data_IF_575300949988
#
_entry.id   IF_575300949988
#
_cell.length_a   1.000
_cell.length_b   1.000
_cell.length_c   1.000
_cell.angle_alpha   90.00
_cell.angle_beta   90.00
_cell.angle_gamma   90.00
#
_symmetry.space_group_name_H-M   'P 1'
#
loop_
_entity.id
_entity.type
_entity.pdbx_description
1 polymer ?
#
# COMPACT_ATOMS: atom_id res chain seq x y z
N UNK A 1 7.46 7.57 -34.32
CA UNK A 1 6.53 7.99 -33.27
C UNK A 1 5.97 7.00 -32.75
N UNK A 2 5.96 5.23 -32.64
CA UNK A 2 5.29 4.88 -32.54
C UNK A 2 5.31 4.21 -30.99
N UNK A 3 6.69 4.35 -30.41
CA UNK A 3 6.80 3.89 -29.14
C UNK A 3 6.52 5.23 -27.62
N UNK A 4 6.17 6.32 -28.15
CA UNK A 4 5.49 7.36 -27.57
C UNK A 4 3.86 7.44 -27.21
N UNK A 5 3.52 7.54 -28.83
CA UNK A 5 2.00 7.28 -28.79
C UNK A 5 1.36 6.19 -27.82
N UNK A 6 1.97 4.98 -27.65
CA UNK A 6 1.91 3.83 -27.09
C UNK A 6 2.03 4.00 -25.97
N UNK A 7 3.26 4.53 -25.36
CA UNK A 7 3.42 4.68 -23.71
C UNK A 7 2.56 5.89 -23.01
N UNK A 8 2.14 7.02 -23.85
CA UNK A 8 1.25 7.82 -23.28
C UNK A 8 -0.47 7.16 -23.50
N UNK A 9 -0.51 6.68 -24.69
CA UNK A 9 -1.74 5.50 -24.49
C UNK A 9 -2.08 4.39 -23.36
N UNK A 10 -1.37 4.23 -22.97
CA UNK A 10 -1.50 3.34 -21.99
C UNK A 10 -1.34 3.75 -20.68
N UNK A 11 -0.95 5.17 -20.06
CA UNK A 11 -0.70 5.94 -18.72
C UNK A 11 -2.22 6.39 -18.91
N UNK A 12 -2.24 7.13 -20.52
CA UNK A 12 -3.76 8.01 -20.36
C UNK A 12 -4.88 6.95 -20.12
N UNK A 13 -4.94 5.67 -20.81
CA UNK A 13 -5.76 4.30 -20.61
C UNK A 13 -6.27 3.95 -18.87
N UNK A 14 -4.98 3.72 -18.39
CA UNK A 14 -4.68 3.58 -17.09
C UNK A 14 -5.88 4.79 -16.44
N UNK A 15 -5.33 5.95 -16.24
CA UNK A 15 -5.94 7.00 -15.82
C UNK A 15 -7.27 6.75 -15.95
N UNK A 16 -7.87 6.53 -17.30
CA UNK A 16 -9.55 6.90 -17.72
C UNK A 16 -10.06 5.43 -16.85
N UNK A 17 -9.37 4.49 -17.19
CA UNK A 17 -9.87 3.58 -16.50
C UNK A 17 -10.17 3.55 -15.23
N UNK A 18 -9.35 3.80 -14.36
CA UNK A 18 -9.47 4.18 -12.37
C UNK A 18 -10.61 5.40 -12.79
N UNK A 19 -10.91 6.40 -13.53
CA UNK A 19 -12.21 7.34 -13.63
C UNK A 19 -13.07 6.51 -13.80
N UNK A 20 -13.53 5.74 -14.69
CA UNK A 20 -14.63 4.67 -15.15
C UNK A 20 -14.82 3.88 -14.13
N UNK A 21 -14.14 3.42 -13.41
CA UNK A 21 -14.09 2.15 -12.20
C UNK A 21 -14.82 3.19 -10.92
N UNK A 22 -14.37 4.05 -10.78
CA UNK A 22 -14.15 4.92 -9.62
C UNK A 22 -15.99 5.83 -9.74
N UNK A 23 -16.24 6.34 -10.97
CA UNK A 23 -17.90 6.48 -11.18
C UNK A 23 -18.93 5.10 -11.53
N UNK A 24 -18.82 4.53 -12.03
CA UNK A 24 -19.30 3.28 -12.58
C UNK A 24 -19.45 1.59 -11.83
N UNK A 25 -18.87 2.18 -10.91
CA UNK A 25 -18.12 0.40 -10.28
C UNK A 25 -17.43 0.55 -8.86
N UNK A 26 -17.63 1.47 -8.38
CA UNK A 26 -17.30 1.82 -6.80
C UNK A 26 -16.58 0.65 -6.18
N UNK A 27 -17.38 -0.10 -6.49
CA UNK A 27 -16.92 -1.62 -5.36
C UNK A 27 -15.83 -2.35 -6.18
N UNK A 28 -15.69 -2.36 -7.38
CA UNK A 28 -14.77 -3.04 -8.58
C UNK A 28 -13.51 -1.85 -8.13
N UNK A 29 -13.22 -0.83 -8.35
CA UNK A 29 -12.54 0.56 -7.65
C UNK A 29 -12.20 0.09 -6.41
N UNK A 30 -13.16 -0.22 -5.45
CA UNK A 30 -11.96 -0.65 -3.95
C UNK A 30 -11.78 -1.75 -4.34
N UNK A 31 -11.97 -3.05 -4.46
CA UNK A 31 -11.07 -4.29 -4.67
C UNK A 31 -10.12 -4.08 -5.03
N UNK A 32 -9.55 -3.24 -6.46
CA UNK A 32 -8.39 -3.45 -6.83
C UNK A 32 -7.37 -2.55 -5.95
N UNK A 33 -8.13 -1.11 -5.16
CA UNK A 33 -6.81 -0.65 -4.49
C UNK A 33 -6.83 -1.22 -2.53
N UNK A 34 -7.18 -2.48 -2.94
CA UNK A 34 -7.10 -3.28 -1.21
C UNK A 34 -5.48 -3.52 -1.07
N UNK A 35 -4.97 -3.24 0.36
CA UNK A 35 -3.93 -3.94 0.60
C UNK A 35 -3.52 -5.08 0.12
N UNK A 36 -2.36 -5.48 -0.16
CA UNK A 36 -1.96 -6.81 -0.95
C UNK A 36 -2.92 -7.16 -2.03
N UNK A 37 -3.93 -5.79 -3.49
CA UNK A 37 -4.42 -6.08 -4.12
C UNK A 37 -3.87 -5.96 -5.46
N UNK A 38 -4.32 -6.36 -6.54
CA UNK A 38 -3.60 -6.51 -7.83
C UNK A 38 -3.03 -5.01 -8.45
N UNK A 39 -3.86 -3.73 -7.52
CA UNK A 39 -3.05 -2.23 -7.93
C UNK A 39 -2.04 -2.54 -7.63
N UNK A 40 -1.42 -2.91 -5.91
CA UNK A 40 -0.79 -2.96 -4.92
C UNK A 40 0.72 -3.49 -6.02
N UNK A 41 0.47 -4.63 -6.34
CA UNK A 41 1.52 -5.34 -7.30
C UNK A 41 1.96 -5.04 -8.45
N UNK A 42 0.65 -4.35 -9.35
CA UNK A 42 0.93 -3.96 -10.60
C UNK A 42 2.33 -2.80 -10.23
N UNK A 43 2.04 -1.91 -8.83
CA UNK A 43 2.73 -0.74 -8.99
C UNK A 43 4.23 -1.52 -8.69
N UNK A 44 4.23 -2.40 -7.58
CA UNK A 44 5.47 -2.80 -7.62
C UNK A 44 6.31 -3.64 -8.73
N UNK A 45 5.73 -4.34 -9.16
CA UNK A 45 6.53 -4.66 -10.94
C UNK A 45 6.67 -3.44 -11.61
N UNK A 46 5.87 -2.51 -12.01
CA UNK A 46 6.44 -1.17 -12.58
C UNK A 46 7.87 -0.85 -12.19
N UNK A 47 7.82 -0.39 -10.43
CA UNK A 47 9.13 -0.02 -9.96
C UNK A 47 9.81 -1.17 -9.97
N UNK A 48 9.84 -2.10 -9.89
CA UNK A 48 11.03 -3.51 -9.90
C UNK A 48 11.41 -3.28 -11.19
N UNK A 49 10.44 -3.49 -12.07
CA UNK A 49 11.26 -3.56 -13.44
C UNK A 49 11.89 -2.50 -14.10
N UNK A 50 11.66 -0.75 -13.38
CA UNK A 50 12.48 0.18 -14.16
C UNK A 50 13.27 -0.11 -13.41
N UNK A 51 13.54 -0.84 -12.15
CA UNK A 51 14.92 -0.63 -11.36
C UNK A 51 15.84 -1.23 -12.16
N UNK A 52 15.05 -2.88 -12.54
CA UNK A 52 16.15 -3.52 -13.18
C UNK A 52 16.61 -3.02 -14.68
N UNK A 53 15.97 -2.66 -15.54
CA UNK A 53 16.06 -1.71 -16.33
C UNK A 53 16.96 -0.35 -16.25
N UNK A 54 16.88 0.05 -15.19
CA UNK A 54 18.22 0.94 -14.59
C UNK A 54 19.24 0.15 -14.41
N UNK A 55 19.33 -0.83 -13.56
CA UNK A 55 20.72 -1.49 -13.53
C UNK A 55 21.51 -1.66 -14.91
N UNK A 56 20.73 -1.99 -15.89
CA UNK A 56 21.08 -2.53 -17.29
C UNK A 56 21.81 -1.34 -17.75
N UNK A 57 21.33 -0.33 -17.77
CA UNK A 57 21.39 1.05 -17.86
C UNK A 57 22.92 1.29 -17.59
N UNK A 58 23.39 1.64 -16.23
CA UNK A 58 24.15 1.40 -15.49
C UNK A 58 25.44 0.40 -16.14
N UNK A 59 25.38 -0.32 -16.11
CA UNK A 59 26.31 -1.80 -16.70
C UNK A 59 26.60 -1.32 -17.95
N UNK A 60 25.41 -0.83 -18.70
CA UNK A 60 25.83 -0.50 -20.08
C UNK A 60 26.61 1.44 -19.77
N UNK A 61 26.69 2.00 -19.29
CA UNK A 61 27.27 3.13 -18.66
C UNK A 61 28.79 2.81 -18.67
N UNK A 62 28.89 2.03 -17.45
CA UNK A 62 30.40 1.85 -16.91
C UNK A 62 30.85 1.22 -18.33
N UNK A 63 30.21 0.07 -19.28
CA UNK A 63 30.98 -0.45 -20.47
C UNK A 63 31.62 1.05 -21.37
N UNK A 64 30.71 1.67 -21.46
CA UNK A 64 30.91 2.91 -22.14
C UNK A 64 32.24 4.25 -21.64
N UNK A 65 32.76 3.87 -20.31
CA UNK A 65 33.40 4.34 -19.14
C UNK A 65 33.01 6.28 -18.60
N UNK A 66 31.83 5.88 -18.91
CA UNK A 66 30.64 7.18 -18.06
C UNK A 66 30.10 6.83 -16.86
N UNK A 67 30.15 7.98 -16.01
CA UNK A 67 29.85 7.67 -14.37
C UNK A 67 28.54 7.78 -14.31
N UNK A 68 27.75 6.25 -13.94
CA UNK A 68 26.75 6.23 -13.92
C UNK A 68 26.08 6.68 -12.70
N UNK A 69 26.13 8.03 -11.91
CA UNK A 69 25.69 7.96 -10.85
C UNK A 69 23.77 7.84 -11.11
N UNK A 70 23.91 9.13 -11.73
CA UNK A 70 22.19 9.28 -12.04
C UNK A 70 21.09 7.98 -11.82
N UNK A 71 21.73 7.22 -13.64
CA UNK A 71 20.97 6.00 -13.49
C UNK A 71 20.87 4.82 -12.24
N UNK A 72 22.53 4.86 -11.79
CA UNK A 72 22.46 4.42 -10.38
C UNK A 72 21.34 4.75 -9.22
N UNK A 73 21.10 5.74 -8.75
CA UNK A 73 20.82 6.64 -8.38
C UNK A 73 19.01 6.48 -8.91
N UNK A 74 18.37 6.50 -9.85
CA UNK A 74 16.84 6.19 -10.42
C UNK A 74 17.02 4.99 -10.01
N UNK A 75 17.89 4.07 -10.60
CA UNK A 75 17.62 2.47 -10.63
C UNK A 75 17.50 1.94 -9.13
N UNK A 76 18.14 2.43 -8.10
CA UNK A 76 17.47 2.55 -6.11
C UNK A 76 16.72 3.17 -6.04
N UNK A 77 16.20 4.43 -6.42
CA UNK A 77 14.93 5.36 -6.08
C UNK A 77 14.19 4.43 -6.62
N UNK A 78 13.74 3.26 -7.67
CA UNK A 78 12.84 2.85 -8.27
C UNK A 78 13.09 1.34 -7.44
N UNK A 79 13.96 0.39 -6.90
CA UNK A 79 14.11 -0.39 -6.34
C UNK A 79 13.10 0.12 -4.50
N UNK A 80 13.70 0.90 -3.96
CA UNK A 80 13.40 1.17 -2.32
C UNK A 80 11.41 1.49 -2.94
N UNK A 81 11.04 2.43 -3.96
CA UNK A 81 9.64 2.36 -4.16
C UNK A 81 9.01 1.08 -4.20
N UNK A 82 9.34 0.08 -5.05
CA UNK A 82 8.67 -0.99 -5.13
C UNK A 82 8.92 -1.88 -3.83
N UNK A 83 10.10 -1.92 -3.01
CA UNK A 83 10.25 -2.40 -1.70
C UNK A 83 9.25 -1.66 -1.06
N UNK A 84 9.27 -0.87 -0.25
CA UNK A 84 7.65 0.35 -0.35
C UNK A 84 6.65 -0.25 0.14
N UNK A 85 5.96 -0.79 -1.45
CA UNK A 85 4.58 -0.58 -1.63
C UNK A 85 4.23 -1.93 -1.13
N UNK A 86 5.56 -3.31 -1.05
CA UNK A 86 5.02 -3.95 -0.70
C UNK A 86 5.42 -4.58 1.31
N UNK A 87 6.01 -3.66 1.64
CA UNK A 87 5.89 -3.15 3.25
C UNK A 87 7.56 -3.72 3.32
N UNK A 88 8.20 -3.82 2.48
CA UNK A 88 9.57 -5.10 2.13
C UNK A 88 9.69 -6.47 2.69
N UNK A 89 7.80 -7.05 2.02
CA UNK A 89 7.34 -8.45 2.13
C UNK A 89 7.75 -8.68 3.41
N UNK A 90 7.74 -7.45 4.33
CA UNK A 90 7.17 -7.94 5.70
C UNK A 90 5.47 -8.94 5.70
N UNK A 91 4.73 -8.75 4.79
CA UNK A 91 3.17 -9.64 4.95
C UNK A 91 3.29 -10.78 4.38
N UNK A 92 4.69 -10.55 3.67
CA UNK A 92 4.86 -12.13 2.69
C UNK A 92 5.50 -13.52 3.40
N UNK A 93 6.56 -12.49 4.59
CA UNK A 93 7.24 -13.12 5.29
C UNK A 93 6.76 -13.25 6.63
N UNK A 94 5.79 -12.67 6.85
CA UNK A 94 5.37 -12.59 8.54
C UNK A 94 6.48 -12.37 9.34
N UNK A 95 7.37 -11.84 9.28
CA UNK A 95 8.02 -11.05 10.31
C UNK A 95 7.59 -10.04 10.49
N UNK A 96 8.51 -9.80 11.92
CA UNK A 96 7.76 -8.39 12.77
C UNK A 96 8.76 -7.09 12.20
N UNK A 97 8.10 -6.47 12.24
CA UNK A 97 8.80 -5.03 12.25
C UNK A 97 9.58 -4.61 13.68
N UNK A 98 10.53 -3.97 13.41
CA UNK A 98 11.60 -3.26 14.20
C UNK A 98 10.09 -2.61 15.16
N UNK A 99 10.72 -2.72 16.79
CA UNK A 99 10.01 -2.29 17.78
C UNK A 99 9.75 -0.48 17.62
N UNK A 100 10.56 0.66 16.88
CA UNK A 100 10.53 1.82 16.42
C UNK A 100 9.65 2.19 15.17
N UNK A 101 9.33 1.11 14.19
CA UNK A 101 7.87 0.98 13.37
C UNK A 101 6.65 1.14 14.23
N UNK A 102 6.88 -0.39 14.91
CA UNK A 102 5.68 -0.24 15.93
C UNK A 102 5.09 0.67 16.34
N UNK A 103 5.91 1.25 17.05
CA UNK A 103 5.74 2.96 17.88
C UNK A 103 5.20 3.86 16.90
N UNK A 104 5.68 4.12 15.67
CA UNK A 104 5.77 5.21 15.01
C UNK A 104 5.13 5.26 13.63
N UNK A 105 4.94 4.49 12.95
CA UNK A 105 4.46 3.98 11.91
C UNK A 105 2.97 3.99 12.10
N UNK A 106 2.03 4.84 10.76
CA UNK A 106 0.78 4.80 11.05
C UNK A 106 0.07 3.78 10.97
N UNK A 107 0.88 2.27 10.20
CA UNK A 107 -0.06 1.24 10.13
C UNK A 107 0.55 -0.10 10.75
N UNK A 108 1.66 0.24 11.56
CA UNK A 108 2.37 -0.85 12.56
C UNK A 108 2.91 -1.56 11.15
N UNK A 109 4.05 -1.63 10.30
CA UNK A 109 4.36 -1.89 9.37
C UNK A 109 5.62 -1.38 9.27
N UNK A 110 6.66 -2.25 8.53
CA UNK A 110 8.07 -2.10 8.37
C UNK A 110 7.61 -1.25 6.73
N UNK A 111 7.39 -0.25 6.62
CA UNK A 111 7.46 1.08 5.63
C UNK A 111 8.06 2.73 6.16
N UNK A 112 8.53 3.35 5.37
CA UNK A 112 9.18 4.22 5.61
C UNK A 112 8.00 5.68 5.39
N UNK A 113 7.19 5.15 4.34
CA UNK A 113 6.64 6.11 3.52
C UNK A 113 5.32 6.31 5.47
N UNK A 114 4.98 5.48 5.94
CA UNK A 114 3.97 6.00 7.03
C UNK A 114 4.45 6.26 8.15
N UNK A 115 5.57 6.30 8.67
CA UNK A 115 6.33 6.99 9.38
C UNK A 115 6.70 8.61 9.10
N UNK A 116 6.41 9.31 7.67
CA UNK A 116 6.69 10.21 7.37
C UNK A 116 5.74 11.16 7.40
N UNK A 117 5.65 12.51 7.73
CA UNK A 117 4.22 13.43 7.45
C UNK A 117 3.38 13.34 6.43
N UNK A 118 2.11 13.44 6.57
CA UNK A 118 1.58 13.08 4.97
C UNK A 118 1.46 14.34 4.10
N UNK A 119 2.05 15.79 4.62
CA UNK A 119 2.35 16.78 3.67
C UNK A 119 3.48 16.79 3.14
N UNK A 120 5.14 16.15 3.66
CA UNK A 120 6.16 15.98 3.14
C UNK A 120 5.97 14.86 1.73
N UNK A 121 5.08 14.02 2.12
CA UNK A 121 5.14 12.96 1.08
C UNK A 121 3.98 13.27 0.05
N UNK A 122 2.90 14.47 0.04
CA UNK A 122 2.43 15.18 -0.83
C UNK A 122 3.43 15.93 -1.66
N UNK A 123 4.21 16.17 -0.71
CA UNK A 123 5.16 17.56 -1.96
C UNK A 123 6.41 16.63 -2.29
N UNK A 124 7.03 15.81 -1.48
CA UNK A 124 7.68 15.04 -2.34
C UNK A 124 7.08 13.95 -3.67
N UNK A 125 5.95 13.19 -3.69
CA UNK A 125 5.01 13.09 -4.63
C UNK A 125 4.95 14.26 -6.19
N UNK A 126 4.86 15.74 -5.82
CA UNK A 126 4.43 16.41 -6.71
C UNK A 126 5.55 17.02 -7.05
N UNK A 127 6.47 17.41 -6.27
CA UNK A 127 8.11 17.56 -6.59
C UNK A 127 8.66 16.47 -7.99
N UNK A 128 8.65 14.93 -7.51
CA UNK A 128 9.20 14.12 -8.24
C UNK A 128 8.16 14.11 -9.73
N UNK A 129 6.87 14.22 -9.86
CA UNK A 129 6.31 14.31 -11.09
C UNK A 129 6.41 15.61 -11.70
N UNK A 130 6.60 16.77 -11.00
CA UNK A 130 6.42 17.94 -12.16
C UNK A 130 8.25 18.45 -11.99
N UNK A 131 8.43 18.21 -11.13
CA UNK A 131 10.41 18.48 -11.39
C UNK A 131 11.20 17.08 -12.01
N UNK A 132 10.68 16.19 -12.03
CA UNK A 132 11.40 14.88 -12.67
C UNK A 132 10.86 14.67 -14.03
N UNK A 133 9.74 14.68 -13.97
CA UNK A 133 8.87 14.26 -15.42
C UNK A 133 8.32 15.29 -16.57
N UNK A 134 8.69 16.80 -15.85
CA UNK A 134 7.79 18.09 -16.50
C UNK A 134 9.15 19.09 -16.85
N UNK A 135 9.55 19.42 -15.73
CA UNK A 135 10.33 20.61 -15.86
C UNK A 135 11.87 20.15 -16.29
N UNK A 136 12.14 19.24 -16.04
CA UNK A 136 14.14 18.58 -16.06
C UNK A 136 13.91 18.55 -17.54
N UNK A 137 13.34 17.89 -18.02
CA UNK A 137 12.91 17.27 -19.73
C UNK A 137 12.82 18.94 -20.18
N UNK A 138 11.46 20.20 -20.00
CA UNK A 138 11.64 20.99 -20.69
C UNK A 138 12.97 22.06 -20.67
N UNK A 139 13.88 22.10 -19.24
CA UNK A 139 14.82 22.87 -18.82
C UNK A 139 16.00 22.36 -19.87
N UNK A 140 15.92 20.98 -20.52
CA UNK A 140 16.51 20.17 -21.21
C UNK A 140 16.95 21.17 -22.43
N UNK A 141 15.54 21.30 -23.40
CA UNK A 141 15.27 22.61 -24.36
C UNK A 141 16.59 23.35 -24.47
N UNK A 142 16.73 24.00 -23.35
CA UNK A 142 17.86 25.16 -23.13
C UNK A 142 19.47 24.64 -23.44
N UNK A 143 19.75 25.11 -24.62
CA UNK A 143 21.10 24.31 -24.83
C UNK A 143 22.43 24.40 -23.81
N UNK A 144 22.67 25.25 -23.31
CA UNK A 144 23.61 25.86 -21.84
C UNK A 144 23.06 24.65 -20.64
N UNK A 145 22.02 24.64 -20.48
CA UNK A 145 21.29 23.57 -18.93
C UNK A 145 21.39 21.97 -19.74
N UNK A 146 21.20 22.15 -21.63
CA UNK A 146 21.49 20.56 -21.86
C UNK A 146 23.22 20.00 -22.08
N UNK A 147 23.97 20.83 -22.45
CA UNK A 147 25.36 20.58 -21.71
C UNK A 147 25.36 20.48 -20.92
N UNK A 148 25.38 21.45 -20.15
CA UNK A 148 26.25 20.94 -18.52
C UNK A 148 25.09 19.52 -18.05
N UNK A 149 23.91 19.63 -18.18
CA UNK A 149 23.09 18.33 -18.07
C UNK A 149 24.11 16.68 -18.29
N UNK A 150 24.60 16.94 -19.75
CA UNK A 150 25.41 15.26 -19.82
C UNK A 150 26.60 15.67 -19.54
N UNK A 151 27.75 16.87 -19.15
CA UNK A 151 28.85 16.79 -18.46
C UNK A 151 28.41 16.15 -17.18
N UNK A 152 27.77 16.62 -16.39
CA UNK A 152 26.76 15.68 -15.26
C UNK A 152 26.61 14.34 -15.29
N UNK A 153 26.17 13.99 -16.75
CA UNK A 153 25.72 12.38 -16.64
C UNK A 153 24.03 12.19 -16.18
N UNK A 154 22.90 13.20 -16.18
CA UNK A 154 22.21 13.63 -15.73
C UNK A 154 21.25 13.05 -16.63
N UNK A 155 20.16 12.05 -15.84
CA UNK A 155 19.10 11.40 -17.43
C UNK A 155 18.16 11.69 -17.34
N UNK A 156 17.35 12.82 -18.08
CA UNK A 156 16.03 13.19 -17.68
C UNK A 156 14.88 12.18 -18.74
N UNK A 157 13.65 12.12 -18.20
CA UNK A 157 13.27 11.20 -19.36
C UNK A 157 12.47 11.85 -20.33
N UNK A 158 12.68 11.33 -21.21
CA UNK A 158 11.86 11.67 -23.08
C UNK A 158 11.31 12.46 -22.53
N UNK A 159 11.58 13.97 -23.36
CA UNK A 159 10.36 14.82 -23.36
C UNK A 159 9.12 14.64 -24.13
N UNK A 160 9.09 13.16 -25.09
CA UNK A 160 8.14 12.92 -25.35
C UNK A 160 6.79 12.23 -24.16
N UNK A 161 7.29 11.88 -22.99
CA UNK A 161 6.91 11.54 -22.01
C UNK A 161 6.37 12.39 -21.04
N UNK A 162 6.16 13.62 -21.32
CA UNK A 162 6.03 15.07 -20.71
C UNK A 162 4.51 15.45 -20.35
N UNK A 163 3.64 14.46 -21.68
CA UNK A 163 2.49 14.49 -21.44
C UNK A 163 1.76 13.31 -20.57
N UNK A 164 2.37 11.80 -20.47
CA UNK A 164 1.94 10.95 -19.68
C UNK A 164 2.38 11.72 -17.74
N UNK A 165 2.95 12.40 -18.04
CA UNK A 165 3.61 12.94 -16.24
C UNK A 165 2.84 14.06 -16.58
N UNK A 166 2.13 14.70 -17.21
CA UNK A 166 1.30 15.90 -16.85
C UNK A 166 0.13 15.10 -16.74
N UNK A 167 -0.61 13.96 -16.94
CA UNK A 167 -2.05 13.38 -16.95
C UNK A 167 -1.72 13.11 -15.36
N UNK A 168 -0.27 12.45 -15.25
CA UNK A 168 -0.29 11.73 -13.58
C UNK A 168 -0.40 13.10 -12.62
N UNK A 169 -0.20 14.60 -13.04
CA UNK A 169 -0.12 15.41 -11.88
C UNK A 169 -1.53 16.00 -12.05
N UNK A 170 -1.72 15.95 -13.69
CA UNK A 170 -3.59 16.33 -13.20
C UNK A 170 -4.75 15.59 -12.51
N UNK A 171 -4.32 14.10 -12.83
CA UNK A 171 -5.41 13.17 -12.07
C UNK A 171 -4.96 13.14 -10.85
N UNK A 172 -3.75 13.35 -10.35
CA UNK A 172 -3.51 13.58 -8.72
C UNK A 172 -3.97 14.90 -7.79
N UNK A 173 -4.13 16.03 -8.64
CA UNK A 173 -4.36 17.35 -8.59
C UNK A 173 -5.94 17.55 -8.11
N UNK A 174 -6.80 16.71 -9.38
CA UNK A 174 -8.15 17.27 -9.64
C UNK A 174 -8.93 16.21 -8.91
N UNK A 175 -8.33 15.14 -9.44
CA UNK A 175 -9.41 13.53 -8.66
C UNK A 175 -9.81 13.61 -7.39
N UNK A 176 -11.10 13.57 -6.80
CA UNK A 176 -11.68 13.65 -5.73
C UNK A 176 -11.83 12.41 -5.09
N UNK A 177 -11.75 11.06 -5.78
CA UNK A 177 -11.75 9.79 -5.42
C UNK A 177 -11.17 9.44 -4.31
N UNK A 178 -11.39 8.77 -3.51
CA UNK A 178 -10.72 8.03 -2.06
C UNK A 178 -9.73 7.27 -3.00
N UNK A 179 -8.62 7.13 -2.23
CA UNK A 179 -7.72 6.00 -3.15
C UNK A 179 -7.08 6.21 -4.33
N UNK A 180 -7.06 7.53 -4.66
CA UNK A 180 -6.53 8.37 -5.94
C UNK A 180 -4.84 7.88 -5.37
N UNK A 181 -4.52 7.85 -4.73
CA UNK A 181 -2.99 7.72 -4.67
C UNK A 181 -2.61 6.39 -5.08
N UNK A 182 -2.86 5.42 -4.94
CA UNK A 182 -2.73 3.93 -5.18
C UNK A 182 -2.36 4.05 -6.86
N UNK A 183 -3.93 4.94 -7.76
CA UNK A 183 -3.59 5.26 -8.64
C UNK A 183 -2.55 6.01 -9.70
N UNK A 184 -1.98 6.80 -8.89
CA UNK A 184 -0.91 7.99 -9.40
C UNK A 184 -0.07 7.11 -8.80
N UNK A 185 0.34 6.28 -8.13
CA UNK A 185 1.83 5.47 -8.13
C UNK A 185 1.64 4.47 -8.85
N UNK A 186 1.01 3.87 -9.29
CA UNK A 186 0.81 2.82 -10.61
C UNK A 186 1.08 3.23 -12.01
N UNK A 187 0.51 4.88 -11.96
CA UNK A 187 1.12 5.53 -13.64
C UNK A 187 2.11 6.25 -13.47
N UNK A 188 2.81 6.20 -12.12
CA UNK A 188 4.04 6.97 -11.96
C UNK A 188 4.96 5.82 -12.05
N UNK A 189 4.91 4.47 -11.74
CA UNK A 189 5.88 3.53 -12.01
C UNK A 189 5.80 3.33 -13.47
N UNK A 190 4.43 3.70 -14.28
CA UNK A 190 4.65 3.28 -15.41
C UNK A 190 5.30 4.06 -16.62
N UNK A 191 5.49 5.35 -15.88
CA UNK A 191 6.16 6.28 -16.33
C UNK A 191 7.78 6.36 -16.47
N UNK A 192 8.41 5.77 -15.13
CA UNK A 192 9.56 5.20 -15.07
C UNK A 192 9.90 4.33 -15.61
N UNK A 193 9.04 3.28 -15.57
CA UNK A 193 9.63 2.31 -16.56
C UNK A 193 9.58 2.91 -18.11
N UNK A 194 8.90 3.18 -18.74
CA UNK A 194 8.96 3.94 -20.07
C UNK A 194 9.95 5.19 -20.73
N UNK A 195 10.28 5.65 -19.19
CA UNK A 195 11.30 6.47 -19.51
C UNK A 195 12.87 6.00 -19.58
N UNK A 196 12.65 4.54 -18.53
CA UNK A 196 14.21 3.46 -18.22
C UNK A 196 14.15 2.97 -19.44
N UNK A 197 13.17 1.88 -20.43
CA UNK A 197 13.14 1.27 -21.62
C UNK A 197 13.77 2.53 -22.35
N UNK A 198 13.46 4.01 -22.48
CA UNK A 198 13.73 5.02 -23.84
C UNK A 198 15.18 5.07 -23.56
N UNK A 199 15.66 5.12 -22.43
CA UNK A 199 17.20 6.01 -21.98
C UNK A 199 17.99 4.40 -22.55
N UNK A 200 17.31 3.23 -22.27
CA UNK A 200 17.96 1.85 -22.27
C UNK A 200 17.65 1.19 -24.13
N UNK A 201 17.02 1.39 -24.89
CA UNK A 201 16.93 0.24 -25.59
C UNK A 201 17.91 0.15 -26.64
N UNK A 202 18.76 -0.80 -26.73
CA UNK A 202 18.44 -1.44 -27.93
C UNK A 202 18.85 -0.37 -29.34
N UNK A 203 20.28 -0.60 -29.17
CA UNK A 203 21.27 0.40 -30.73
C UNK A 203 20.73 -1.02 -31.83
N UNK A 204 19.92 -1.51 -32.30
CA UNK A 204 19.51 -2.36 -32.79
C UNK A 204 19.57 -1.84 -34.31
N UNK A 205 20.36 -1.59 -35.40
CA UNK A 205 20.11 -1.34 -37.00
C UNK A 205 19.64 0.44 -37.10
N UNK A 206 18.58 0.54 -37.93
CA UNK A 206 18.65 2.05 -38.45
C UNK A 206 17.25 2.47 -37.44
N UNK A 207 16.68 3.80 -37.98
CA UNK A 207 15.70 4.63 -36.82
C UNK A 207 14.22 4.20 -36.55
N UNK A 208 14.01 3.56 -37.45
CA UNK A 208 12.57 2.95 -37.97
C UNK A 208 12.31 1.30 -37.07
N UNK A 209 13.53 0.94 -36.85
CA UNK A 209 13.62 -0.29 -36.17
C UNK A 209 13.82 -0.38 -34.52
N UNK A 210 14.41 1.01 -34.26
CA UNK A 210 14.87 1.36 -32.89
C UNK A 210 13.13 1.46 -32.36
N UNK A 211 12.44 2.33 -33.51
CA UNK A 211 11.02 2.57 -32.54
C UNK A 211 10.42 1.71 -32.54
N UNK A 212 10.03 0.75 -33.42
CA UNK A 212 9.54 -0.94 -33.34
C UNK A 212 10.23 -1.50 -32.12
N UNK A 213 11.06 -1.51 -32.41
CA UNK A 213 11.91 -2.08 -30.89
C UNK A 213 11.18 -2.22 -29.36
N UNK A 214 11.52 -0.03 -29.22
CA UNK A 214 11.15 0.23 -28.23
C UNK A 214 9.37 0.42 -27.98
N UNK A 215 8.27 0.58 -28.78
CA UNK A 215 7.38 0.06 -28.90
C UNK A 215 6.75 -1.24 -28.16
N UNK A 216 7.66 -2.20 -28.57
CA UNK A 216 7.49 -3.93 -28.58
C UNK A 216 7.87 -3.94 -26.86
N UNK A 217 9.11 -3.60 -27.06
CA UNK A 217 9.37 -3.09 -25.22
C UNK A 217 8.50 -2.49 -24.07
N UNK A 218 7.83 -1.24 -24.46
CA UNK A 218 7.01 -0.54 -23.82
C UNK A 218 5.69 -1.67 -23.71
N UNK A 219 5.54 -2.28 -24.51
CA UNK A 219 4.11 -3.38 -25.00
C UNK A 219 4.36 -4.89 -23.87
N UNK A 220 5.35 -5.43 -24.10
CA UNK A 220 5.91 -6.22 -23.27
C UNK A 220 5.94 -6.02 -21.73
N UNK A 221 6.53 -5.05 -21.26
CA UNK A 221 6.88 -4.50 -20.27
C UNK A 221 5.77 -4.10 -19.51
N UNK A 222 4.27 -3.83 -19.93
CA UNK A 222 3.20 -3.46 -19.48
C UNK A 222 2.14 -4.93 -19.31
N UNK A 223 2.45 -5.60 -20.16
CA UNK A 223 1.84 -7.00 -20.31
C UNK A 223 2.20 -7.78 -18.56
N UNK A 224 3.87 -7.80 -18.76
CA UNK A 224 4.78 -8.40 -17.65
C UNK A 224 3.82 -7.22 -16.31
N UNK A 225 3.98 -6.15 -16.50
CA UNK A 225 3.35 -5.78 -14.93
C UNK A 225 1.87 -6.05 -14.79
N UNK A 226 0.75 -6.19 -15.78
CA UNK A 226 -0.13 -6.54 -15.38
C UNK A 226 -0.24 -8.27 -14.98
N UNK A 227 0.13 -8.91 -15.75
CA UNK A 227 0.19 -10.47 -15.59
C UNK A 227 0.48 -10.85 -14.15
N UNK A 228 2.06 -10.39 -14.06
CA UNK A 228 2.85 -10.47 -12.98
C UNK A 228 1.93 -9.86 -11.58
N UNK A 229 1.11 -8.59 -11.72
CA UNK A 229 0.62 -7.91 -10.52
C UNK A 229 -0.64 -8.52 -10.23
N UNK A 230 -1.41 -9.22 -11.34
CA UNK A 230 -2.37 -9.81 -10.90
C UNK A 230 -2.35 -11.30 -10.47
N UNK A 231 -0.63 -12.04 -10.50
CA UNK A 231 -0.63 -13.27 -10.74
C UNK A 231 -0.03 -13.14 -9.10
N UNK A 232 0.48 -11.82 -8.96
CA UNK A 232 1.14 -12.04 -7.48
C UNK A 232 0.04 -12.05 -6.00
N UNK A 233 -1.02 -11.04 -6.75
CA UNK A 233 -2.23 -10.38 -6.02
C UNK A 233 -3.15 -11.67 -5.40
N UNK A 234 -3.27 -12.71 -6.48
CA UNK A 234 -3.93 -14.15 -6.45
C UNK A 234 -3.01 -15.31 -5.35
N UNK A 235 -1.43 -15.12 -6.05
CA UNK A 235 -0.94 -16.22 -5.00
C UNK A 235 -0.39 -15.58 -3.75
N UNK A 236 -0.39 -14.49 -3.65
CA UNK A 236 -0.16 -13.90 -2.06
C UNK A 236 -1.71 -13.98 -1.19
N UNK A 237 -2.66 -14.11 -1.94
CA UNK A 237 -3.93 -14.23 -1.31
C UNK A 237 -3.95 -15.74 -0.76
N UNK A 238 -3.58 -16.88 -1.84
CA UNK A 238 -3.78 -18.20 -1.58
C UNK A 238 -2.57 -18.57 -0.86
N UNK A 239 -1.57 -17.96 -0.28
CA UNK A 239 -0.36 -18.70 0.72
C UNK A 239 -0.58 -18.29 2.07
N UNK A 240 -0.99 -17.43 2.33
CA UNK A 240 -1.47 -17.26 4.00
C UNK A 240 -2.47 -17.78 4.39
N UNK A 241 -3.22 -18.60 4.09
CA UNK A 241 -4.21 -19.29 4.67
C UNK A 241 -3.61 -20.68 5.45
N UNK A 242 -3.42 -20.35 6.77
CA UNK A 242 -3.14 -21.36 7.73
C UNK A 242 -4.18 -21.95 8.77
N UNK A 243 -4.73 -23.11 9.04
CA UNK A 243 -5.68 -22.96 9.95
C UNK A 243 -5.17 -22.58 10.79
N UNK A 244 -3.76 -23.15 11.98
CA UNK A 244 -3.56 -22.93 12.78
C UNK A 244 -3.52 -21.42 13.57
N UNK A 245 -2.97 -21.05 12.65
CA UNK A 245 -2.46 -19.22 12.96
C UNK A 245 -3.72 -18.53 12.92
N UNK A 246 -4.96 -19.42 11.90
CA UNK A 246 -6.45 -18.59 12.25
C UNK A 246 -7.52 -18.68 13.41
N UNK A 247 -6.99 -20.22 14.06
CA UNK A 247 -7.50 -20.63 15.34
C UNK A 247 -6.67 -19.79 16.50
N UNK A 248 -5.69 -19.73 16.56
CA UNK A 248 -4.99 -18.91 17.18
C UNK A 248 -5.30 -17.05 17.28
N UNK A 249 -5.48 -16.83 16.04
CA UNK A 249 -6.08 -15.28 16.08
C UNK A 249 -7.52 -15.06 16.58
N UNK A 250 -8.38 -16.17 16.27
CA UNK A 250 -9.67 -16.37 16.68
C UNK A 250 -9.94 -16.20 18.14
N UNK A 251 -9.16 -17.13 19.16
CA UNK A 251 -8.79 -17.43 20.67
C UNK A 251 -8.63 -15.90 21.41
N UNK A 252 -7.56 -15.77 20.55
CA UNK A 252 -6.76 -14.07 20.85
C UNK A 252 -8.42 -13.08 20.73
N UNK A 253 -9.02 -12.87 19.61
CA UNK A 253 -9.83 -12.57 19.86
C UNK A 253 -11.10 -12.37 20.81
N UNK A 254 -11.19 -13.61 21.51
CA UNK A 254 -12.38 -13.33 22.08
C UNK A 254 -11.82 -13.21 23.95
N UNK A 255 -10.37 -13.66 23.45
CA UNK A 255 -9.90 -12.72 24.91
C UNK A 255 -9.94 -11.30 25.06
N UNK A 256 -9.33 -11.10 24.11
CA UNK A 256 -9.89 -9.63 23.78
C UNK A 256 -11.07 -9.05 24.07
N UNK A 257 -11.91 -9.72 23.67
CA UNK A 257 -13.11 -9.22 23.85
C UNK A 257 -13.11 -9.32 25.73
N UNK A 258 -13.07 -10.40 26.01
CA UNK A 258 -13.13 -10.96 27.72
C UNK A 258 -12.78 -10.16 27.91
N UNK A 259 -11.86 -9.12 27.87
CA UNK A 259 -10.57 -8.22 28.90
C UNK A 259 -11.42 -7.31 28.28
N UNK A 260 -11.84 -6.59 27.26
CA UNK A 260 -12.51 -5.77 27.38
C UNK A 260 -13.95 -5.12 28.09
N UNK A 261 -14.55 -6.38 28.22
CA UNK A 261 -15.71 -6.57 28.72
C UNK A 261 -15.83 -6.15 30.48
N UNK A 262 -14.57 -6.95 30.90
CA UNK A 262 -14.40 -6.88 32.34
C UNK A 262 -13.71 -5.84 33.03
N UNK A 263 -12.76 -4.96 31.88
CA UNK A 263 -12.59 -3.52 32.13
C UNK A 263 -13.48 -2.60 32.18
N UNK A 264 -14.70 -2.78 30.95
CA UNK A 264 -16.15 -1.86 31.12
C UNK A 264 -16.59 -1.78 32.61
N UNK A 265 -16.50 -3.22 33.25
CA UNK A 265 -17.45 -3.57 34.74
C UNK A 265 -16.33 -2.61 35.31
N UNK A 266 -15.39 -3.21 35.36
CA UNK A 266 -14.51 -2.56 36.70
C UNK A 266 -14.57 -1.20 36.71
N UNK A 267 -14.56 -0.36 35.26
CA UNK A 267 -15.22 1.24 35.29
C UNK A 267 -16.46 1.96 35.77
N UNK A 268 -17.48 0.69 35.72
CA UNK A 268 -18.90 0.92 35.76
C UNK A 268 -19.61 1.54 34.87
N UNK A 269 -18.78 0.97 33.56
CA UNK A 269 -19.80 1.48 32.56
C UNK A 269 -19.97 0.63 31.13
N UNK A 270 -21.22 0.72 30.68
CA UNK A 270 -21.36 -0.97 29.46
C UNK A 270 -20.33 -1.24 28.16
N UNK A 271 -19.65 0.22 28.37
CA UNK A 271 -18.70 -0.21 27.29
C UNK A 271 -17.37 0.88 27.51
N UNK A 272 -16.19 0.59 27.48
CA UNK A 272 -14.69 1.22 27.33
C UNK A 272 -14.27 2.31 26.37
N UNK A 273 -15.02 1.88 25.36
CA UNK A 273 -14.64 2.98 24.23
C UNK A 273 -16.13 3.99 23.94
N UNK A 274 -15.92 5.12 23.27
CA UNK A 274 -16.63 6.01 22.80
C UNK A 274 -17.52 5.96 21.06
N UNK A 275 -18.31 5.86 20.84
CA UNK A 275 -18.81 6.01 19.04
C UNK A 275 -18.42 6.46 18.46
N UNK A 276 -17.67 5.71 17.37
CA UNK A 276 -17.36 6.56 16.03
C UNK A 276 -15.57 6.15 16.00
N UNK A 277 -15.27 5.27 16.50
CA UNK A 277 -13.80 5.17 17.23
C UNK A 277 -13.36 3.76 15.77
N UNK A 278 -12.53 4.23 15.40
CA UNK A 278 -11.76 2.84 14.91
C UNK A 278 -10.02 2.81 14.66
N UNK A 279 -9.70 2.53 15.44
CA UNK A 279 -8.20 2.41 15.83
C UNK A 279 -7.62 1.27 15.80
N UNK A 280 -6.10 1.05 15.65
CA UNK A 280 -5.45 0.07 16.05
C UNK A 280 -5.55 -0.24 17.62
N UNK A 281 -5.37 -1.04 17.87
CA UNK A 281 -5.93 -1.55 19.90
C UNK A 281 -4.20 -1.12 20.22
N UNK A 282 -3.12 -0.75 19.71
CA UNK A 282 -1.80 -0.54 20.41
C UNK A 282 -2.45 1.32 20.29
N UNK A 283 -2.88 1.84 19.27
CA UNK A 283 -3.09 2.96 19.18
C UNK A 283 -4.18 3.66 20.14
N UNK A 284 -5.44 2.75 20.17
CA UNK A 284 -6.37 2.69 21.75
C UNK A 284 -5.86 2.83 22.90
N UNK A 285 -4.97 1.68 23.14
CA UNK A 285 -4.86 1.74 25.13
C UNK A 285 -3.68 2.52 24.98
N UNK A 286 -2.47 2.81 23.88
CA UNK A 286 -1.49 4.36 24.34
C UNK A 286 -2.52 5.67 24.42
N UNK A 287 -3.21 5.25 23.81
CA UNK A 287 -3.86 6.89 24.13
C UNK A 287 -4.50 7.49 25.47
N UNK A 288 -4.57 6.23 26.87
CA UNK A 288 -4.75 6.89 27.85
C UNK A 288 -6.27 7.40 28.30
N UNK A 289 -7.20 7.30 27.13
CA UNK A 289 -7.89 8.02 27.26
C UNK A 289 -9.24 7.12 27.88
N UNK A 290 -8.96 6.04 27.51
CA UNK A 290 -9.73 4.38 27.69
C UNK A 290 -9.40 4.08 29.05
N UNK A 291 -8.28 4.25 29.89
CA UNK A 291 -7.52 3.41 30.73
C UNK A 291 -7.49 1.48 30.51
N UNK A 292 -7.44 1.19 29.79
CA UNK A 292 -7.14 0.03 28.90
C UNK A 292 -5.70 -0.47 28.96
N UNK A 293 -4.95 -0.12 29.92
CA UNK A 293 -3.12 -0.43 30.01
C UNK A 293 -3.20 -2.47 30.59
N UNK A 294 -4.45 -2.50 31.19
CA UNK A 294 -4.22 -3.91 31.68
C UNK A 294 -4.25 -4.72 30.95
N UNK A 295 -4.86 -4.73 29.31
CA UNK A 295 -5.14 -5.68 28.55
C UNK A 295 -3.86 -6.27 27.94
N UNK A 296 -2.52 -5.90 28.61
CA UNK A 296 -1.40 -6.45 28.33
C UNK A 296 -0.98 -7.95 29.34
N UNK A 297 -1.94 -7.66 30.48
CA UNK A 297 -1.86 -8.58 31.51
C UNK A 297 -2.78 -9.33 31.87
N UNK A 298 -3.97 -9.58 30.98
CA UNK A 298 -5.37 -10.40 31.25
C UNK A 298 -5.55 -11.35 30.48
N UNK A 299 -6.35 -11.90 29.61
CA UNK A 299 -6.57 -13.09 29.57
C UNK A 299 -5.69 -13.22 27.79
N UNK A 300 -5.61 -12.22 26.87
CA UNK A 300 -5.11 -11.53 25.68
C UNK A 300 -3.49 -12.30 25.82
N UNK A 301 -2.98 -11.90 26.72
CA UNK A 301 -1.43 -11.62 27.18
C UNK A 301 -1.20 -13.67 27.49
N UNK A 302 -2.20 -14.41 28.11
CA UNK A 302 -2.11 -15.82 28.35
C UNK A 302 -2.08 -16.03 27.34
N UNK A 303 -3.52 -16.27 26.89
CA UNK A 303 -3.78 -17.00 25.58
C UNK A 303 -3.06 -16.84 24.09
N UNK A 304 -2.11 -15.99 23.92
CA UNK A 304 -1.30 -16.15 22.84
C UNK A 304 0.07 -17.17 23.20
N UNK A 305 0.30 -17.71 24.48
CA UNK A 305 1.05 -19.03 24.24
C UNK A 305 2.36 -18.27 25.01
N UNK A 306 3.49 -19.22 25.29
CA UNK A 306 4.54 -19.17 25.92
C UNK A 306 5.87 -18.50 24.84
N UNK A 307 5.74 -19.27 23.73
CA UNK A 307 6.99 -19.11 22.16
C UNK A 307 6.44 -17.90 21.98
N UNK A 308 5.59 -16.96 22.19
CA UNK A 308 5.17 -15.70 21.89
C UNK A 308 5.96 -14.83 22.27
N UNK A 309 6.65 -13.93 21.15
CA UNK A 309 7.50 -13.02 21.51
C UNK A 309 6.41 -11.65 22.54
N UNK A 310 7.44 -11.65 23.98
CA UNK A 310 6.29 -10.39 24.68
C UNK A 310 5.63 -8.86 23.48
N UNK A 311 6.88 -8.59 22.24
CA UNK A 311 6.47 -7.40 21.71
C UNK A 311 5.51 -7.80 20.81
N UNK A 312 5.16 -8.98 20.87
CA UNK A 312 3.04 -9.16 19.65
C UNK A 312 2.40 -8.74 20.59
N UNK A 313 2.38 -9.29 22.00
CA UNK A 313 1.45 -8.79 22.98
C UNK A 313 1.44 -7.02 23.65
N UNK A 314 2.91 -6.64 23.40
CA UNK A 314 2.71 -5.33 23.95
C UNK A 314 2.37 -4.49 22.91
N UNK A 315 1.88 -4.77 21.45
CA UNK A 315 2.18 -4.15 20.37
C UNK A 315 0.30 -4.50 19.36
N UNK A 316 0.18 -5.30 20.52
CA UNK A 316 -1.29 -5.98 19.94
C UNK A 316 -1.58 -6.84 18.52
N UNK A 317 -0.25 -7.22 18.50
CA UNK A 317 -0.45 -8.39 16.76
C UNK A 317 -0.83 -9.25 16.81
N UNK A 318 -1.71 -9.42 15.93
CA UNK A 318 -1.85 -10.56 15.01
C UNK A 318 -1.00 -11.75 14.90
N UNK A 319 -1.38 -13.20 14.56
CA UNK A 319 0.00 -14.38 14.14
C UNK A 319 0.48 -14.05 13.54
N UNK A 320 0.09 -13.21 12.06
CA UNK A 320 0.31 -12.32 11.31
C UNK A 320 1.63 -11.26 11.04
N UNK A 321 1.74 -10.81 12.25
CA UNK A 321 2.44 -9.50 12.71
C UNK A 321 1.47 -8.64 12.52
N UNK A 322 0.79 -8.55 12.30
CA UNK A 322 -0.24 -7.17 11.88
C UNK A 322 -1.08 -6.64 13.23
N UNK A 323 -1.69 -5.29 13.02
CA UNK A 323 -2.43 -4.95 14.09
C UNK A 323 -3.63 -5.50 14.57
N UNK A 324 -3.54 -5.76 15.53
CA UNK A 324 -5.10 -5.86 16.00
C UNK A 324 -5.78 -4.77 15.90
N UNK A 325 -7.45 -4.44 15.39
CA UNK A 325 -7.92 -2.92 15.35
C UNK A 325 -9.28 -3.35 16.71
N UNK A 326 -10.12 -1.86 16.85
CA UNK A 326 -10.95 -2.03 17.20
C UNK A 326 -11.90 -0.83 16.41
N UNK A 327 -13.53 -1.33 16.50
CA UNK A 327 -14.06 -0.37 15.96
C UNK A 327 -15.21 -0.83 17.20
N UNK A 328 -15.76 1.03 16.94
CA UNK A 328 -17.42 1.47 17.98
C UNK A 328 -17.89 1.78 16.71
N UNK A 329 -18.97 1.42 16.23
CA UNK A 329 -20.33 2.48 15.76
C UNK A 329 -21.51 2.69 16.19
N UNK A 330 -21.99 3.47 16.01
CA UNK A 330 -23.63 3.84 16.07
C UNK A 330 -24.54 4.60 15.27
N UNK A 331 -24.83 3.99 14.69
CA UNK A 331 -26.35 4.76 14.45
C UNK A 331 -26.34 6.17 14.63
N UNK A 332 -27.15 7.08 13.62
CA UNK A 332 -27.29 8.25 13.80
C UNK A 332 -28.30 8.46 14.90
N UNK A 333 -29.38 8.06 14.75
CA UNK A 333 -30.37 7.75 15.80
C UNK A 333 -30.57 7.29 17.00
N UNK A 334 -28.90 6.36 16.72
CA UNK A 334 -28.78 5.67 18.25
C UNK A 334 -29.34 4.19 18.50
N UNK A 335 -30.34 3.94 17.55
CA UNK A 335 -31.20 2.69 17.67
C UNK A 335 -30.05 1.37 17.41
N UNK A 336 -29.02 1.52 16.63
CA UNK A 336 -27.57 0.57 16.42
C UNK A 336 -26.35 1.08 16.72
N UNK A 337 -25.61 0.24 18.45
CA UNK A 337 -24.52 0.47 18.48
C UNK A 337 -23.91 -0.95 18.24
N UNK A 338 -22.83 -1.01 17.56
CA UNK A 338 -21.89 -1.92 17.40
C UNK A 338 -20.87 -2.05 17.98
N UNK A 339 -20.36 -2.56 18.61
CA UNK A 339 -18.58 -3.07 18.91
C UNK A 339 -17.90 -4.17 18.90
N UNK A 340 -16.47 -3.95 17.87
CA UNK A 340 -15.66 -5.45 17.97
C UNK A 340 -14.22 -5.08 17.67
N UNK A 341 -13.78 -6.34 18.51
CA UNK A 341 -11.92 -6.26 17.93
C UNK A 341 -12.19 -7.48 16.66
N UNK A 342 -11.36 -6.97 16.00
CA UNK A 342 -10.72 -7.85 14.54
C UNK A 342 -9.54 -7.47 14.43
N UNK A 343 -9.09 -8.81 13.40
CA UNK A 343 -7.81 -8.77 12.65
C UNK A 343 -8.15 -8.93 11.47
N UNK A 344 -7.16 -8.28 10.04
CA UNK A 344 -7.40 -8.17 8.72
C UNK A 344 -6.66 -9.81 8.48
N UNK A 345 -7.13 -11.00 9.37
CA UNK A 345 -6.28 -12.11 8.90
C UNK A 345 -4.81 -12.27 7.75
N UNK A 346 -4.95 -12.97 7.19
CA UNK A 346 -3.80 -13.41 6.65
C UNK A 346 -3.76 -12.63 5.13
N UNK A 347 -5.27 -11.92 4.58
CA UNK A 347 -4.93 -11.47 3.27
C UNK A 347 -4.74 -10.45 3.32
N UNK A 348 -5.36 -9.70 4.65
CA UNK A 348 -5.34 -8.35 4.78
C UNK A 348 -6.17 -7.39 4.15
N UNK A 349 -7.44 -7.72 3.67
CA UNK A 349 -8.15 -7.23 2.64
C UNK A 349 -9.73 -6.59 3.94
N UNK A 350 -9.52 -5.44 3.39
CA UNK A 350 -10.54 -4.57 3.89
C UNK A 350 -12.18 -5.00 3.95
N UNK A 351 -12.17 -6.10 4.58
CA UNK A 351 -13.75 -6.97 3.77
C UNK A 351 -14.88 -6.92 5.02
N UNK A 352 -14.37 -6.37 6.44
CA UNK A 352 -15.31 -6.12 7.01
C UNK A 352 -16.33 -4.61 6.98
N UNK A 353 -17.01 -4.48 7.02
CA UNK A 353 -18.34 -3.19 7.15
C UNK A 353 -18.35 -2.40 8.37
N UNK A 354 -18.64 -1.75 8.13
CA UNK A 354 -19.14 -0.76 9.22
C UNK A 354 -20.13 -1.40 10.77
N UNK A 355 -20.60 -2.71 10.23
CA UNK A 355 -21.12 -3.50 11.31
C UNK A 355 -21.13 -4.88 11.89
N UNK A 356 -20.25 -5.43 10.82
CA UNK A 356 -20.59 -6.57 10.58
C UNK A 356 -18.98 -6.94 9.87
N UNK A 357 -18.37 -8.25 10.52
CA UNK A 357 -17.01 -8.73 10.59
C UNK A 357 -16.97 -9.46 8.85
N UNK A 358 -16.76 -9.61 8.24
CA UNK A 358 -16.67 -10.48 7.21
C UNK A 358 -16.04 -10.53 6.26
N UNK A 359 -16.21 -11.41 5.24
CA UNK A 359 -14.85 -12.32 4.25
C UNK A 359 -13.96 -12.73 5.26
N UNK A 360 -12.39 -12.48 4.95
CA UNK A 360 -11.16 -13.67 5.68
C UNK A 360 -10.86 -12.90 6.97
N UNK A 361 -11.60 -11.56 7.26
CA UNK A 361 -11.47 -11.17 8.44
C UNK A 361 -11.66 -11.70 10.15
N UNK A 362 -11.49 -11.94 11.38
CA UNK A 362 -11.58 -12.17 11.64
C UNK A 362 -11.78 -11.62 13.07
N UNK A 363 -13.26 -11.67 13.89
CA UNK A 363 -13.02 -10.38 14.90
C UNK A 363 -14.42 -11.22 15.61
N UNK A 364 -14.45 -10.84 17.10
CA UNK A 364 -15.14 -10.71 18.49
C UNK A 364 -15.81 -9.41 18.37
N UNK A 365 -17.47 -10.19 18.80
CA UNK A 365 -18.06 -8.77 18.70
C UNK A 365 -18.19 -8.40 20.57
N UNK A 366 -17.27 -7.47 20.93
CA UNK A 366 -18.00 -6.81 22.42
C UNK A 366 -19.24 -6.48 22.33
N UNK A 367 -19.24 -5.81 21.73
CA UNK A 367 -21.49 -5.54 21.62
C UNK A 367 -21.85 -5.62 20.60
N UNK A 368 -23.23 -6.13 20.43
CA UNK A 368 -23.86 -5.30 19.51
C UNK A 368 -25.27 -5.26 20.12
N UNK A 369 -25.71 -4.18 19.99
CA UNK A 369 -26.94 -3.60 20.79
C UNK A 369 -27.88 -2.93 19.29
N UNK A 370 -29.57 -3.73 19.27
CA UNK A 370 -30.11 -3.34 18.08
C UNK A 370 -31.20 -2.96 18.72
N UNK A 371 -31.94 -2.13 19.06
CA UNK A 371 -33.27 -1.79 19.86
C UNK A 371 -34.40 -2.05 19.21
N UNK A 372 -34.38 -3.84 19.54
CA UNK A 372 -36.18 -4.46 19.31
C UNK A 372 -35.27 -5.24 20.30
N UNK A 373 -35.37 -5.04 22.40
CA UNK A 373 -35.30 -6.14 23.03
C UNK A 373 -33.68 -6.18 23.38
N UNK A 374 -33.07 -5.77 24.45
CA UNK A 374 -31.98 -6.17 24.94
C UNK A 374 -31.68 -7.67 25.14
N UNK A 375 -31.00 -7.71 24.46
CA UNK A 375 -29.99 -9.42 24.40
C UNK A 375 -28.81 -9.39 23.92
N UNK A 376 -28.24 -9.38 24.70
CA UNK A 376 -26.80 -9.90 24.96
C UNK A 376 -26.97 -11.49 24.21
N UNK A 377 -26.12 -11.29 22.97
CA UNK A 377 -25.94 -12.68 22.43
C UNK A 377 -24.46 -12.67 22.07
N UNK A 378 -24.15 -14.17 23.28
CA UNK A 378 -22.94 -14.33 22.59
C UNK A 378 -23.07 -15.34 21.72
N UNK A 379 -22.79 -15.46 20.49
CA UNK A 379 -22.56 -16.48 19.39
C UNK A 379 -21.22 -17.45 19.63
N UNK A 380 -20.69 -18.22 20.09
CA UNK A 380 -19.67 -19.10 19.50
C UNK A 380 -19.63 -19.16 18.57
N UNK A 381 -18.68 -19.88 17.73
CA UNK A 381 -19.07 -20.55 16.29
C UNK A 381 -18.93 -21.74 16.71
N UNK A 382 -20.24 -22.11 15.59
CA UNK A 382 -20.42 -23.80 15.16
C UNK A 382 -20.04 -23.92 13.91
#
# INVERSE_FOLDING_TARGET
MAWPVLANGLVLGVAALATILARGDPDQFRLLVQEDGALEWCTFWAFLLAAGVGVANVSRELRQRRLPWWSAGLALFCFLVAMEEISWGQRLLGYRPPVYFLENNFQQEFNFHNVTPSKLRKLALSGIIAGYGIVLPLLLLIRPLQAWAVRLGVVAPPLALVPSFGVVLVFYRVSTFRFRTEWVELLLGGCFLFAMLAAGALRIGGLRSIELVRAGAVLTASILVLGLGVGSANWSAASRLTPELRELAQRELESLDHDLREIAARQGRAFVTKCGLHHRLYTFVRKRKYDADDLRTLQFASSSGPEVARERIDFFLDPWNSPYWIQDRCSKDRSRRTVFVYSFGPNRRRDSTRWEVAGDDLGSYVAAVENSSFSLRSRSPS
#
